data_IF_897083126611
#
_entry.id   IF_897083126611
#
_cell.length_a   1.000
_cell.length_b   1.000
_cell.length_c   1.000
_cell.angle_alpha   90.00
_cell.angle_beta   90.00
_cell.angle_gamma   90.00
#
_symmetry.space_group_name_H-M   'P 1'
#
loop_
_entity.id
_entity.type
_entity.pdbx_description
1 polymer ?
#
# COMPACT_ATOMS: atom_id res chain seq x y z
N UNK A 1 -8.50 -62.19 -18.80
CA UNK A 1 -8.05 -62.86 -17.70
C UNK A 1 -7.39 -62.76 -16.89
N UNK A 2 -7.63 -62.73 -15.35
CA UNK A 2 -6.96 -62.73 -14.36
C UNK A 2 -5.76 -62.00 -14.13
N UNK A 3 -5.72 -61.05 -13.41
CA UNK A 3 -5.11 -60.23 -12.25
C UNK A 3 -3.84 -60.86 -11.85
N UNK A 4 -3.23 -59.62 -11.59
CA UNK A 4 -2.80 -59.55 -9.72
C UNK A 4 -2.11 -57.96 -9.32
N UNK A 5 -2.84 -57.99 -8.37
CA UNK A 5 -1.95 -56.80 -7.35
C UNK A 5 -0.93 -57.61 -5.85
N UNK A 6 -0.01 -57.06 -5.92
CA UNK A 6 0.78 -56.81 -4.49
C UNK A 6 1.22 -55.87 -4.05
N UNK A 7 0.67 -55.60 -2.98
CA UNK A 7 1.24 -54.41 -2.15
C UNK A 7 2.26 -55.07 -1.61
N UNK A 8 3.15 -53.74 -1.04
CA UNK A 8 4.06 -54.34 0.33
C UNK A 8 4.38 -53.47 1.40
N UNK A 9 3.78 -53.47 2.41
CA UNK A 9 3.85 -54.02 3.95
C UNK A 9 5.07 -52.66 4.66
N UNK A 10 4.06 -51.94 5.02
CA UNK A 10 4.62 -51.00 6.26
C UNK A 10 4.89 -51.49 7.85
N UNK A 11 6.33 -51.68 7.79
CA UNK A 11 6.61 -52.60 9.39
C UNK A 11 6.46 -51.38 10.84
N UNK A 12 5.68 -50.86 10.86
CA UNK A 12 5.79 -50.20 12.71
C UNK A 12 6.21 -50.54 13.85
N UNK A 13 7.65 -49.83 14.11
CA UNK A 13 8.32 -50.48 14.99
C UNK A 13 7.76 -49.25 16.20
N UNK A 14 7.24 -49.88 17.27
CA UNK A 14 6.77 -49.32 18.53
C UNK A 14 7.97 -49.27 19.38
N UNK A 15 7.99 -47.61 19.92
CA UNK A 15 8.89 -47.53 21.24
C UNK A 15 8.52 -47.35 22.20
N UNK A 16 8.96 -47.59 23.07
CA UNK A 16 7.87 -48.03 25.21
C UNK A 16 8.11 -46.14 25.10
N UNK A 17 7.07 -46.44 26.16
CA UNK A 17 7.09 -44.70 26.86
C UNK A 17 8.04 -45.53 28.29
N UNK A 18 9.10 -44.96 28.53
CA UNK A 18 9.65 -44.65 29.72
C UNK A 18 9.24 -43.33 30.82
N UNK A 19 8.77 -43.68 31.79
CA UNK A 19 8.54 -42.71 32.73
C UNK A 19 9.68 -42.70 32.98
N UNK A 20 10.72 -40.94 32.77
CA UNK A 20 11.98 -40.27 33.30
C UNK A 20 11.10 -38.50 33.29
N UNK A 21 11.14 -38.30 34.57
CA UNK A 21 10.93 -36.92 34.50
C UNK A 21 12.08 -35.89 33.97
N UNK A 22 12.19 -35.37 33.12
CA UNK A 22 12.88 -34.27 32.06
C UNK A 22 11.99 -33.22 32.92
N UNK A 23 12.96 -32.79 34.28
CA UNK A 23 12.20 -31.02 34.55
C UNK A 23 12.63 -30.35 33.03
N UNK A 24 12.00 -30.08 32.34
CA UNK A 24 11.67 -29.28 31.06
C UNK A 24 11.62 -27.74 31.91
N UNK A 25 13.75 -27.44 31.97
CA UNK A 25 14.06 -26.02 32.25
C UNK A 25 13.68 -25.33 31.43
N UNK A 26 12.36 -25.22 31.20
CA UNK A 26 11.91 -23.46 30.11
C UNK A 26 13.02 -22.52 30.39
N UNK A 27 13.98 -21.98 29.31
CA UNK A 27 14.73 -21.37 29.42
C UNK A 27 14.38 -20.21 28.99
N UNK A 28 14.75 -19.15 30.32
CA UNK A 28 14.50 -18.03 30.37
C UNK A 28 13.54 -17.07 29.26
N UNK A 29 12.54 -17.06 29.19
CA UNK A 29 11.59 -15.50 29.03
C UNK A 29 12.31 -14.62 27.44
N UNK A 30 12.13 -14.66 26.45
CA UNK A 30 12.20 -13.77 25.53
C UNK A 30 11.08 -12.48 25.57
N UNK A 31 11.83 -11.90 26.18
CA UNK A 31 11.09 -10.53 26.25
C UNK A 31 10.12 -10.38 24.89
N UNK A 32 8.34 -10.35 25.07
CA UNK A 32 8.08 -9.47 23.62
C UNK A 32 8.19 -8.37 22.92
N UNK A 33 8.92 -7.72 24.14
CA UNK A 33 9.94 -6.80 23.49
C UNK A 33 11.55 -6.16 23.24
N UNK A 34 11.97 -7.56 22.74
CA UNK A 34 13.43 -7.64 22.59
C UNK A 34 13.17 -6.84 21.01
N UNK A 35 12.62 -6.82 20.10
CA UNK A 35 12.91 -5.96 18.99
C UNK A 35 13.05 -4.52 19.54
N UNK A 36 12.20 -3.99 19.96
CA UNK A 36 11.35 -2.48 20.22
C UNK A 36 12.91 -2.11 21.38
N UNK A 37 13.52 -3.12 22.25
CA UNK A 37 14.30 -2.58 23.19
C UNK A 37 15.87 -2.51 21.95
N UNK A 38 16.27 -3.32 21.31
CA UNK A 38 17.43 -3.53 20.27
C UNK A 38 16.95 -2.02 19.55
N UNK A 39 15.66 -1.88 18.63
CA UNK A 39 15.46 -0.90 17.66
C UNK A 39 16.08 0.27 18.79
N UNK A 40 15.82 0.58 19.57
CA UNK A 40 15.77 1.94 20.21
C UNK A 40 17.03 2.08 21.28
N UNK A 41 17.71 1.02 21.18
CA UNK A 41 18.53 1.01 22.36
C UNK A 41 19.93 1.97 21.77
N UNK A 42 20.63 3.17 22.37
CA UNK A 42 21.32 3.99 22.14
C UNK A 42 22.50 3.69 21.38
N UNK A 43 23.06 2.49 21.29
CA UNK A 43 24.37 2.11 20.67
C UNK A 43 24.11 1.64 19.61
N UNK A 44 22.51 1.36 19.57
CA UNK A 44 22.34 0.55 17.77
C UNK A 44 22.24 1.84 16.56
N UNK A 45 23.29 2.01 16.10
CA UNK A 45 23.78 3.17 15.06
C UNK A 45 23.75 2.52 13.82
N UNK A 46 23.94 0.95 13.08
CA UNK A 46 23.53 0.84 12.15
C UNK A 46 22.62 -0.31 12.39
N UNK A 47 21.40 -0.33 11.44
CA UNK A 47 20.33 -0.93 11.38
C UNK A 47 19.97 -1.66 10.27
N UNK A 48 19.82 -3.00 9.88
CA UNK A 48 19.38 -3.89 8.80
C UNK A 48 18.38 -5.04 9.15
N UNK A 49 16.88 -4.51 8.58
CA UNK A 49 15.46 -5.68 9.28
C UNK A 49 15.59 -5.78 7.40
N UNK A 50 14.57 -7.19 7.57
CA UNK A 50 13.98 -7.38 6.39
C UNK A 50 12.50 -8.05 7.28
N UNK A 51 11.77 -7.79 6.76
CA UNK A 51 10.09 -8.32 7.13
C UNK A 51 10.14 -9.74 6.72
N UNK A 52 9.36 -10.44 7.16
CA UNK A 52 8.87 -11.75 7.04
C UNK A 52 7.47 -11.41 6.19
N UNK A 53 6.67 -10.73 7.37
CA UNK A 53 5.07 -10.44 6.92
C UNK A 53 4.96 -9.87 5.58
N UNK A 54 4.07 -10.00 4.88
CA UNK A 54 3.25 -9.67 3.36
C UNK A 54 2.11 -8.94 4.03
N UNK A 55 1.91 -8.37 5.12
CA UNK A 55 0.71 -7.34 5.12
C UNK A 55 1.30 -6.17 5.40
N UNK A 56 1.14 -5.24 4.49
CA UNK A 56 1.19 -4.07 4.33
C UNK A 56 1.03 -2.66 5.53
N UNK A 57 -0.26 -3.48 6.57
CA UNK A 57 -0.01 -2.90 7.75
C UNK A 57 0.86 -3.22 8.46
N UNK A 58 1.42 -4.14 8.96
CA UNK A 58 2.56 -4.93 9.52
C UNK A 58 3.66 -3.98 9.62
N UNK A 59 3.94 -4.12 7.60
CA UNK A 59 5.25 -3.36 7.04
C UNK A 59 5.71 -2.29 7.32
N UNK A 60 4.15 -1.28 6.94
CA UNK A 60 3.93 0.80 7.26
C UNK A 60 4.46 0.69 8.63
N UNK A 61 3.90 0.11 9.95
CA UNK A 61 3.52 0.30 11.34
C UNK A 61 5.33 -0.45 11.99
N UNK A 62 5.75 -1.35 11.63
CA UNK A 62 7.28 -1.04 11.82
C UNK A 62 8.11 -0.39 11.28
N UNK A 63 7.91 0.26 9.96
CA UNK A 63 8.59 1.28 9.59
C UNK A 63 8.48 2.43 9.91
N UNK A 64 7.19 2.54 10.38
CA UNK A 64 6.72 3.70 11.43
C UNK A 64 7.78 4.07 12.85
N UNK A 65 7.35 2.63 13.18
CA UNK A 65 8.19 2.44 14.47
C UNK A 65 9.55 2.78 15.11
N UNK A 66 10.15 2.43 13.29
CA UNK A 66 11.76 2.62 13.19
C UNK A 66 12.11 3.88 13.24
N UNK A 67 10.96 4.43 12.36
CA UNK A 67 11.37 6.09 12.21
C UNK A 67 11.59 7.34 13.33
N UNK A 68 10.19 6.78 14.76
CA UNK A 68 9.74 7.08 15.35
C UNK A 68 10.92 6.95 17.33
N UNK A 69 11.39 5.81 16.99
CA UNK A 69 11.71 4.94 18.44
C UNK A 69 13.05 5.09 18.28
N UNK A 70 14.15 4.64 16.97
CA UNK A 70 15.47 4.33 17.13
C UNK A 70 15.76 5.98 17.12
N UNK A 71 17.15 5.86 17.49
CA UNK A 71 18.15 6.66 17.56
C UNK A 71 18.19 7.89 16.98
N UNK A 72 18.12 8.79 17.34
CA UNK A 72 18.31 10.08 15.90
C UNK A 72 19.33 10.05 15.14
N UNK A 73 20.61 9.68 15.98
CA UNK A 73 21.84 9.07 14.72
C UNK A 73 21.80 8.20 13.75
N UNK A 74 21.32 7.18 14.19
CA UNK A 74 20.96 5.90 13.57
C UNK A 74 21.01 5.95 12.43
N UNK A 75 21.30 4.99 11.43
CA UNK A 75 20.67 4.63 9.95
C UNK A 75 20.50 3.22 10.01
N UNK A 76 19.18 3.10 9.29
CA UNK A 76 18.36 2.06 9.63
C UNK A 76 18.41 1.57 7.79
N UNK A 77 18.18 0.49 7.35
CA UNK A 77 17.64 -0.21 6.14
C UNK A 77 17.08 -1.28 6.98
N UNK A 78 15.66 -1.03 6.00
CA UNK A 78 14.49 -1.78 6.14
C UNK A 78 13.61 -2.04 4.76
N UNK A 79 13.78 -3.41 4.76
CA UNK A 79 13.35 -4.62 3.38
C UNK A 79 12.49 -5.23 3.71
N UNK A 80 11.30 -4.85 2.45
CA UNK A 80 10.04 -5.81 3.07
C UNK A 80 9.00 -5.59 0.92
N UNK A 81 8.23 -7.25 1.18
CA UNK A 81 7.35 -7.60 0.08
C UNK A 81 5.78 -7.43 0.66
N UNK A 82 4.54 -7.34 0.33
CA UNK A 82 3.52 -6.85 0.36
C UNK A 82 2.84 -7.85 -0.66
N UNK A 83 1.99 -8.39 0.55
CA UNK A 83 0.85 -8.59 -0.68
C UNK A 83 -0.29 -7.81 -1.68
N UNK A 84 -1.14 -8.06 -2.50
CA UNK A 84 -1.60 -7.50 -3.34
C UNK A 84 -2.19 -5.99 -2.57
N UNK A 85 -1.61 -4.93 -3.00
CA UNK A 85 -2.00 -3.63 -2.18
C UNK A 85 -2.23 -2.36 -2.77
N UNK A 86 -2.97 -1.47 -3.02
CA UNK A 86 -2.70 -0.37 -3.74
C UNK A 86 -2.34 0.92 -2.83
N UNK A 87 -1.27 1.17 -2.54
CA UNK A 87 -0.50 1.80 -1.13
C UNK A 87 -0.54 3.91 -1.99
N UNK A 88 -1.65 4.36 -1.39
CA UNK A 88 -2.01 5.77 -1.80
C UNK A 88 -1.07 6.66 -0.49
N UNK A 89 -0.49 7.75 -1.13
CA UNK A 89 0.00 9.05 -0.25
C UNK A 89 -0.87 9.39 1.08
N UNK A 90 -0.15 10.39 1.92
CA UNK A 90 -0.70 10.82 2.74
C UNK A 90 -2.15 11.40 2.64
N UNK A 91 -1.93 12.25 1.54
CA UNK A 91 -2.73 13.67 1.36
C UNK A 91 -3.83 13.40 -0.14
N UNK A 92 -3.68 12.12 -0.89
CA UNK A 92 -4.27 11.44 -1.60
C UNK A 92 -5.76 11.63 -1.44
N UNK A 93 -6.55 11.41 -2.77
CA UNK A 93 -7.72 10.86 -2.90
C UNK A 93 -8.39 9.56 -3.33
N UNK A 94 -8.72 9.02 -2.54
CA UNK A 94 -8.62 6.98 -2.92
C UNK A 94 -9.77 7.11 -4.14
N UNK A 95 -10.73 7.60 -3.94
CA UNK A 95 -11.74 8.06 -5.09
C UNK A 95 -10.87 8.50 -6.44
N UNK A 96 -10.08 9.64 -6.54
CA UNK A 96 -9.85 9.80 -7.36
C UNK A 96 -8.14 8.94 -8.06
N UNK A 97 -7.91 8.49 -7.51
CA UNK A 97 -6.28 7.48 -7.72
C UNK A 97 -6.03 6.18 -7.80
N UNK A 98 -7.46 5.16 -7.44
CA UNK A 98 -7.45 4.50 -7.04
C UNK A 98 -8.54 3.59 -7.95
N UNK A 99 -8.86 2.48 -8.76
CA UNK A 99 -10.10 1.93 -8.86
C UNK A 99 -10.89 0.77 -7.83
N UNK A 100 -11.73 1.69 -7.07
CA UNK A 100 -11.96 0.84 -5.61
C UNK A 100 -12.75 -0.27 -5.61
N UNK A 101 -13.48 -0.36 -6.93
CA UNK A 101 -14.70 -1.82 -7.25
C UNK A 101 -13.40 -2.94 -7.26
N UNK A 102 -12.30 -2.50 -7.83
CA UNK A 102 -11.37 -3.66 -8.21
C UNK A 102 -10.67 -4.10 -6.98
N UNK A 103 -10.53 -2.97 -6.16
CA UNK A 103 -10.16 -3.40 -4.26
C UNK A 103 -10.52 -3.77 -3.35
N UNK A 104 -9.94 -5.01 -2.68
CA UNK A 104 -10.58 -5.65 -1.64
C UNK A 104 -11.43 -4.49 -0.84
N UNK A 105 -12.46 -4.84 -0.55
CA UNK A 105 -13.82 -3.96 0.17
C UNK A 105 -13.72 -4.06 1.60
N UNK A 106 -13.08 -3.22 2.54
CA UNK A 106 -12.69 -3.61 3.39
C UNK A 106 -14.15 -2.76 4.40
N UNK A 107 -14.92 -1.87 3.45
CA UNK A 107 -16.29 -1.56 3.87
C UNK A 107 -17.52 -2.38 4.07
N UNK A 108 -17.06 -3.62 3.69
CA UNK A 108 -18.22 -4.63 3.53
C UNK A 108 -18.11 -6.01 4.72
N UNK A 109 -18.40 -6.32 5.51
CA UNK A 109 -18.24 -7.65 7.02
C UNK A 109 -18.04 -8.82 6.00
N UNK A 110 -18.61 -9.13 5.28
CA UNK A 110 -18.68 -10.32 3.41
C UNK A 110 -17.54 -10.70 2.92
N UNK A 111 -16.48 -9.79 2.67
CA UNK A 111 -15.54 -9.30 1.83
C UNK A 111 -13.87 -9.56 2.72
N UNK A 112 -14.14 -9.75 4.23
CA UNK A 112 -13.05 -9.54 4.86
C UNK A 112 -12.19 -10.40 5.31
N UNK A 113 -12.33 -11.64 3.87
CA UNK A 113 -11.10 -13.27 4.30
C UNK A 113 -11.17 -12.83 2.03
N UNK A 114 -11.45 -12.23 2.15
CA UNK A 114 -10.75 -11.83 0.64
C UNK A 114 -9.46 -12.08 0.01
N UNK A 115 -8.41 -12.56 -0.83
CA UNK A 115 -7.54 -12.26 -1.23
C UNK A 115 -7.08 -11.43 -2.18
N UNK A 116 -8.24 -10.32 -2.65
CA UNK A 116 -8.31 -8.76 -2.83
C UNK A 116 -6.85 -8.14 -2.80
N UNK A 117 -6.69 -7.49 -4.03
CA UNK A 117 -5.58 -6.00 -3.70
C UNK A 117 -6.38 -5.35 -2.54
N UNK A 118 -5.71 -5.26 -1.51
CA UNK A 118 -5.53 -3.64 -0.39
C UNK A 118 -5.85 -2.30 -0.57
N UNK A 119 -6.46 -1.27 -0.15
CA UNK A 119 -6.37 -0.14 -0.33
C UNK A 119 -5.77 0.35 1.14
N UNK A 120 -4.45 0.73 0.93
CA UNK A 120 -3.44 1.19 2.36
C UNK A 120 -3.31 2.95 1.56
N UNK A 121 -2.94 3.28 2.82
CA UNK A 121 -2.93 4.77 2.97
C UNK A 121 -1.44 4.94 3.89
N UNK A 122 -0.35 5.29 3.28
CA UNK A 122 1.03 5.53 4.03
C UNK A 122 0.96 6.59 4.55
N UNK A 123 2.11 6.86 5.42
CA UNK A 123 2.27 8.13 6.50
C UNK A 123 2.96 9.51 5.42
N UNK A 124 3.48 8.89 5.01
CA UNK A 124 4.29 10.05 3.72
C UNK A 124 3.70 10.32 2.86
N UNK A 125 4.44 11.60 1.68
CA UNK A 125 3.37 12.38 0.92
C UNK A 125 3.97 11.18 -0.61
N UNK A 126 3.60 11.63 -1.96
CA UNK A 126 3.70 11.25 -3.31
C UNK A 126 2.23 11.00 -3.89
N UNK A 127 2.72 9.58 -4.38
CA UNK A 127 1.39 9.24 -5.45
C UNK A 127 1.12 7.80 -5.21
N UNK A 128 0.18 7.53 -5.71
CA UNK A 128 -0.22 5.88 -5.43
C UNK A 128 0.67 4.70 -6.31
N UNK A 129 0.80 4.03 -5.58
CA UNK A 129 1.61 2.78 -6.32
C UNK A 129 1.04 1.41 -5.88
N UNK A 130 0.99 0.46 -6.63
CA UNK A 130 0.40 -1.32 -6.74
C UNK A 130 1.66 -2.02 -6.34
N UNK A 131 1.61 -2.46 -4.87
CA UNK A 131 2.48 -3.72 -4.83
C UNK A 131 1.76 -5.16 -4.76
N UNK A 132 2.98 -5.84 -4.72
CA UNK A 132 2.67 -7.55 -4.96
C UNK A 132 3.88 -8.03 -4.59
N UNK A 133 3.99 -9.60 -5.27
CA UNK A 133 5.23 -10.80 -4.35
C UNK A 133 6.76 -10.24 -5.37
N UNK A 134 6.22 -9.51 -6.23
CA UNK A 134 7.12 -9.06 -7.28
C UNK A 134 7.62 -7.82 -7.25
N UNK A 135 7.11 -7.17 -6.39
CA UNK A 135 7.76 -5.47 -5.80
C UNK A 135 8.28 -5.42 -4.62
N UNK A 136 9.31 -5.14 -4.70
CA UNK A 136 10.66 -4.91 -3.03
C UNK A 136 10.64 -3.82 -2.57
N UNK A 137 9.79 -3.33 -1.42
CA UNK A 137 10.00 -1.90 -0.82
C UNK A 137 11.56 -1.99 -0.21
N UNK A 138 11.98 -0.90 -0.05
CA UNK A 138 13.61 -0.72 0.64
C UNK A 138 12.69 0.60 1.53
N UNK A 139 13.15 0.65 3.04
CA UNK A 139 12.98 2.42 3.42
C UNK A 139 14.49 1.96 4.28
N UNK A 140 14.98 3.59 4.08
CA UNK A 140 16.08 3.74 4.17
C UNK A 140 15.65 5.05 5.19
N UNK A 141 16.11 4.64 6.92
CA UNK A 141 15.85 5.86 7.77
C UNK A 141 17.56 6.71 8.17
N UNK A 142 17.45 7.66 7.75
CA UNK A 142 18.65 8.40 8.38
C UNK A 142 18.86 10.09 9.20
N UNK A 143 19.73 10.44 9.94
CA UNK A 143 19.72 11.47 10.48
C UNK A 143 19.25 12.92 9.21
N UNK A 144 18.77 13.46 9.69
CA UNK A 144 17.68 14.76 8.68
C UNK A 144 18.97 15.58 8.38
N UNK A 145 20.43 15.71 9.07
CA UNK A 145 21.38 16.39 8.84
C UNK A 145 22.04 16.14 7.65
N UNK A 146 21.97 14.93 7.22
CA UNK A 146 23.01 13.93 6.12
C UNK A 146 21.81 13.22 5.15
N UNK A 147 20.90 13.58 5.35
CA UNK A 147 19.51 12.95 4.26
C UNK A 147 19.68 13.69 3.23
N UNK A 148 19.87 13.29 2.12
CA UNK A 148 19.47 13.97 0.46
C UNK A 148 18.64 12.96 0.05
N UNK A 149 17.60 12.85 -0.73
CA UNK A 149 16.66 12.53 -1.86
C UNK A 149 16.85 11.40 -2.40
N UNK A 150 18.26 12.15 -3.33
CA UNK A 150 18.89 11.28 -4.30
C UNK A 150 19.89 9.96 -3.51
N UNK A 151 20.45 10.42 -2.48
CA UNK A 151 21.15 9.57 -1.80
C UNK A 151 21.26 7.75 -1.78
N UNK A 152 19.60 7.89 -1.48
CA UNK A 152 19.06 5.64 -1.00
C UNK A 152 18.37 5.54 -2.29
N UNK A 153 18.55 7.11 -3.40
CA UNK A 153 17.65 6.01 -4.79
C UNK A 153 19.08 5.71 -5.83
N UNK A 154 19.99 6.56 -5.11
CA UNK A 154 21.44 6.23 -6.13
C UNK A 154 21.96 4.89 -5.28
N UNK A 155 21.84 4.32 -4.33
CA UNK A 155 22.24 3.32 -3.51
C UNK A 155 21.43 2.21 -4.14
N UNK A 156 20.22 2.19 -4.06
CA UNK A 156 19.10 1.25 -4.89
C UNK A 156 20.06 1.10 -6.37
N UNK A 157 19.76 2.40 -7.15
CA UNK A 157 20.37 2.08 -8.82
C UNK A 157 21.77 1.01 -8.62
N UNK A 158 22.89 1.42 -7.61
CA UNK A 158 24.47 0.55 -7.58
C UNK A 158 23.87 -0.74 -7.33
N UNK A 159 23.13 -0.68 -6.43
CA UNK A 159 22.78 -2.35 -5.66
C UNK A 159 22.64 -3.30 -7.14
N UNK A 160 21.35 -2.69 -7.76
CA UNK A 160 20.56 -3.01 -9.66
C UNK A 160 21.83 -3.31 -10.49
N UNK A 161 22.87 -2.38 -10.53
CA UNK A 161 23.97 -2.14 -11.76
C UNK A 161 24.82 -3.56 -11.11
N UNK A 162 25.09 -3.67 -9.84
CA UNK A 162 25.49 -5.39 -8.98
C UNK A 162 25.36 -6.60 -9.67
N UNK A 163 24.15 -6.78 -9.88
CA UNK A 163 23.34 -7.82 -10.13
C UNK A 163 23.16 -7.95 -11.91
N UNK A 164 23.53 -6.96 -12.43
CA UNK A 164 23.53 -6.57 -13.96
C UNK A 164 22.38 -5.98 -14.92
N UNK A 165 21.45 -5.03 -13.84
CA UNK A 165 20.40 -4.19 -14.19
C UNK A 165 21.60 -3.13 -14.67
N UNK A 166 21.90 -3.27 -15.36
CA UNK A 166 23.11 -1.38 -15.60
C UNK A 166 22.36 -0.67 -16.71
N UNK A 167 21.43 -0.47 -17.35
CA UNK A 167 20.74 0.31 -18.10
C UNK A 167 19.52 0.99 -17.31
N UNK A 168 19.70 1.36 -15.61
CA UNK A 168 19.09 2.19 -15.08
C UNK A 168 19.53 3.36 -14.36
N UNK A 169 19.36 4.24 -14.46
CA UNK A 169 19.15 5.33 -13.70
C UNK A 169 18.19 6.72 -12.75
N UNK A 170 18.67 6.85 -11.81
CA UNK A 170 17.66 8.08 -11.25
C UNK A 170 17.64 9.47 -12.01
N UNK A 171 16.32 9.31 -11.79
CA UNK A 171 15.56 10.89 -13.07
C UNK A 171 15.48 12.14 -11.97
N UNK A 172 15.22 12.99 -12.30
CA UNK A 172 15.37 14.52 -11.18
C UNK A 172 14.18 14.48 -10.33
N UNK A 173 13.16 13.64 -10.42
CA UNK A 173 11.83 13.62 -9.88
C UNK A 173 12.95 12.35 -8.41
N UNK A 174 13.56 11.99 -8.70
CA UNK A 174 14.05 10.97 -7.88
C UNK A 174 13.65 8.95 -8.17
N UNK A 175 13.05 9.00 -9.07
CA UNK A 175 12.94 7.77 -9.48
C UNK A 175 13.55 6.95 -9.97
N UNK A 176 13.40 5.44 -9.89
CA UNK A 176 14.65 4.79 -11.15
C UNK A 176 14.17 4.66 -12.11
N UNK A 177 14.65 4.79 -13.23
CA UNK A 177 14.36 4.71 -14.35
C UNK A 177 15.38 3.64 -14.99
N UNK A 178 14.39 2.72 -16.02
CA UNK A 178 15.40 1.84 -17.27
C UNK A 178 15.09 2.36 -18.59
N UNK A 179 16.01 2.47 -19.22
CA UNK A 179 16.26 2.95 -20.61
C UNK A 179 15.85 1.49 -21.58
N UNK A 180 15.04 1.90 -22.57
CA UNK A 180 14.40 0.90 -23.29
C UNK A 180 15.14 1.14 -24.67
N UNK A 181 14.69 0.37 -25.63
CA UNK A 181 15.25 0.01 -27.14
C UNK A 181 14.60 1.11 -28.00
N UNK A 182 13.23 1.14 -27.65
CA UNK A 182 12.25 2.08 -28.25
C UNK A 182 12.58 4.26 -27.81
N UNK A 183 13.34 3.89 -26.98
CA UNK A 183 13.72 5.28 -26.33
C UNK A 183 12.84 6.26 -25.43
N UNK A 184 12.23 5.39 -24.32
CA UNK A 184 10.97 5.67 -24.05
C UNK A 184 11.60 5.33 -22.41
N UNK A 185 12.32 5.90 -21.86
CA UNK A 185 12.65 5.39 -20.38
C UNK A 185 11.49 4.86 -19.61
N UNK A 186 11.14 3.16 -18.97
CA UNK A 186 10.18 3.08 -17.82
C UNK A 186 10.72 3.15 -16.86
N UNK A 187 9.88 3.71 -15.95
CA UNK A 187 10.21 3.61 -14.31
C UNK A 187 10.01 2.25 -13.81
N UNK A 188 10.97 1.94 -13.12
CA UNK A 188 11.29 0.51 -12.19
C UNK A 188 10.83 0.92 -10.76
N UNK A 189 11.51 2.21 -10.01
CA UNK A 189 11.06 2.74 -8.94
C UNK A 189 10.26 3.70 -8.23
N UNK A 190 9.65 4.18 -7.71
CA UNK A 190 9.13 5.22 -7.50
C UNK A 190 9.20 5.73 -6.07
N UNK A 191 9.49 7.00 -5.28
CA UNK A 191 10.36 6.91 -4.26
C UNK A 191 8.90 8.08 -3.79
N UNK A 192 9.14 7.89 -2.47
CA UNK A 192 8.47 8.38 -1.12
C UNK A 192 9.18 9.36 0.15
N UNK A 193 9.01 10.44 0.99
CA UNK A 193 10.39 10.97 1.57
C UNK A 193 8.94 11.47 3.05
N UNK A 194 9.80 10.90 4.02
CA UNK A 194 9.07 11.61 5.31
C UNK A 194 10.09 12.28 5.94
N UNK A 195 10.11 14.02 6.50
CA UNK A 195 11.40 14.30 7.56
C UNK A 195 10.60 14.64 8.99
N UNK A 196 11.04 13.98 9.88
CA UNK A 196 11.05 14.30 10.90
C UNK A 196 11.56 15.66 11.92
N UNK A 197 11.54 15.98 13.09
CA UNK A 197 12.53 16.90 13.65
C UNK A 197 14.13 16.54 13.34
N UNK A 198 14.21 15.33 13.51
CA UNK A 198 15.98 14.41 13.62
C UNK A 198 16.18 13.83 12.92
N UNK A 199 15.12 12.90 11.90
CA UNK A 199 15.41 12.08 10.97
C UNK A 199 14.59 12.17 9.72
N UNK A 200 15.60 11.48 8.80
CA UNK A 200 14.49 11.65 7.57
C UNK A 200 14.10 10.01 7.02
N UNK A 201 13.11 9.47 6.43
CA UNK A 201 12.86 8.35 5.79
C UNK A 201 12.94 8.60 4.56
N UNK A 202 13.51 8.02 3.68
CA UNK A 202 13.34 7.46 2.26
C UNK A 202 12.79 6.27 2.00
N UNK A 203 11.73 5.84 1.69
CA UNK A 203 11.16 4.36 1.07
C UNK A 203 10.88 4.73 -0.56
N UNK A 204 11.18 3.31 -1.17
CA UNK A 204 10.56 3.14 -2.42
C UNK A 204 10.66 1.68 -2.73
N UNK A 205 9.79 1.88 -3.89
CA UNK A 205 9.24 0.80 -4.59
C UNK A 205 10.40 0.43 -5.64
N UNK A 206 10.20 -1.31 -6.23
CA UNK A 206 11.22 -1.74 -7.32
C UNK A 206 10.62 -2.77 -7.66
N UNK A 207 9.95 -2.40 -8.63
CA UNK A 207 9.55 -3.60 -9.80
C UNK A 207 10.28 -4.33 -10.06
N UNK A 208 10.75 -5.49 -9.42
CA UNK A 208 11.43 -6.80 -9.73
C UNK A 208 11.16 -7.33 -10.68
N UNK A 209 9.98 -8.02 -9.95
CA UNK A 209 9.50 -9.05 -10.95
C UNK A 209 7.84 -9.38 -11.20
N UNK A 210 7.53 -7.90 -10.76
CA UNK A 210 5.87 -8.26 -10.52
C UNK A 210 4.65 -8.77 -11.71
N UNK A 211 4.06 -10.03 -11.53
CA UNK A 211 2.99 -10.21 -12.31
C UNK A 211 2.16 -9.89 -12.95
N UNK A 212 1.83 -8.82 -12.48
CA UNK A 212 0.73 -7.94 -12.17
C UNK A 212 1.25 -6.84 -13.29
N UNK A 213 2.34 -6.47 -14.10
CA UNK A 213 3.20 -5.10 -14.41
C UNK A 213 1.88 -4.62 -15.65
N UNK A 214 1.41 -5.42 -16.32
CA UNK A 214 0.30 -5.32 -17.52
C UNK A 214 -1.12 -5.00 -16.87
N UNK A 215 -1.46 -5.14 -15.34
CA UNK A 215 -2.87 -5.02 -14.79
C UNK A 215 -3.11 -3.68 -13.66
N UNK A 216 -1.88 -3.08 -13.90
CA UNK A 216 -1.71 -2.28 -12.79
C UNK A 216 -2.22 -0.90 -12.56
N UNK A 217 -2.52 -0.62 -13.71
CA UNK A 217 -3.49 0.30 -14.67
C UNK A 217 -4.70 0.05 -14.55
N UNK A 218 -5.27 -0.95 -13.96
CA UNK A 218 -6.53 -1.61 -13.44
C UNK A 218 -7.04 -0.94 -12.60
N UNK A 219 -6.01 -1.14 -11.45
CA UNK A 219 -5.94 -0.73 -10.33
C UNK A 219 -5.86 0.58 -9.83
N UNK A 220 -5.42 1.14 -10.68
CA UNK A 220 -4.28 2.95 -10.50
C UNK A 220 -5.85 3.90 -11.06
N UNK A 221 -6.51 2.93 -11.81
CA UNK A 221 -7.69 4.13 -12.74
C UNK A 221 -9.24 4.31 -12.70
N UNK A 222 -8.97 5.57 -11.41
CA UNK A 222 -10.80 5.27 -10.98
C UNK A 222 -11.49 5.75 -12.13
N UNK A 223 -12.63 5.08 -11.70
CA UNK A 223 -14.02 5.39 -12.88
C UNK A 223 -14.52 6.97 -12.68
N UNK A 224 -14.10 7.49 -11.48
CA UNK A 224 -14.40 8.81 -11.19
C UNK A 224 -13.58 9.97 -11.54
N UNK A 225 -12.65 9.58 -12.25
CA UNK A 225 -11.71 10.39 -12.09
C UNK A 225 -12.15 11.74 -13.27
N UNK A 226 -12.82 11.65 -14.38
CA UNK A 226 -13.36 12.50 -15.19
C UNK A 226 -14.79 13.44 -14.40
N UNK A 227 -15.11 12.98 -13.25
CA UNK A 227 -15.87 13.45 -12.73
C UNK A 227 -15.23 14.44 -11.32
N UNK A 228 -14.29 14.20 -10.97
CA UNK A 228 -13.89 14.40 -10.02
C UNK A 228 -13.11 15.73 -9.69
N UNK A 229 -12.94 16.76 -9.09
CA UNK A 229 -11.87 17.87 -8.74
C UNK A 229 -11.44 17.54 -7.37
N UNK A 230 -9.99 17.41 -7.16
CA UNK A 230 -9.53 17.09 -5.82
C UNK A 230 -8.87 18.34 -5.50
N UNK A 231 -8.35 19.00 -4.38
CA UNK A 231 -7.62 19.67 -3.69
C UNK A 231 -6.58 18.30 -3.32
N UNK A 232 -5.52 18.58 -3.59
CA UNK A 232 -4.23 17.48 -3.01
C UNK A 232 -3.25 17.18 -3.58
N UNK A 233 -2.09 16.43 -3.58
CA UNK A 233 -1.30 15.51 -4.49
C UNK A 233 -1.85 14.33 -5.21
N UNK A 234 -2.08 14.29 -6.56
CA UNK A 234 -2.03 13.65 -7.80
C UNK A 234 -1.21 12.87 -8.13
N UNK A 235 -1.13 11.43 -8.57
CA UNK A 235 -0.28 10.97 -8.84
C UNK A 235 0.21 11.41 -10.22
N UNK A 236 1.88 11.09 -10.44
CA UNK A 236 2.29 11.63 -11.77
C UNK A 236 2.48 10.18 -12.43
N UNK A 237 1.81 9.48 -13.51
CA UNK A 237 1.95 8.70 -14.58
C UNK A 237 3.32 8.75 -15.14
N UNK A 238 3.64 7.37 -15.14
CA UNK A 238 5.03 6.85 -16.00
C UNK A 238 4.54 5.01 -16.43
N UNK A 239 4.87 5.15 -18.09
CA UNK A 239 5.23 3.72 -18.13
C UNK A 239 5.95 3.56 -17.31
N UNK A 240 5.96 1.71 -17.14
CA UNK A 240 6.68 1.00 -15.69
C UNK A 240 7.72 -0.19 -16.55
N UNK A 241 7.74 -0.70 -15.68
CA UNK A 241 8.91 -2.07 -16.41
C UNK A 241 8.92 -3.08 -15.12
N UNK A 242 9.34 -4.44 -15.34
CA UNK A 242 10.25 -4.92 -14.38
C UNK A 242 11.54 -4.87 -14.51
N UNK A 243 12.33 -4.92 -13.40
CA UNK A 243 14.02 -4.78 -13.58
C UNK A 243 13.90 -6.33 -14.33
N UNK A 244 13.62 -7.21 -13.99
CA UNK A 244 14.05 -8.73 -14.89
C UNK A 244 13.55 -9.13 -16.02
N UNK A 245 13.07 -8.12 -16.81
CA UNK A 245 12.82 -8.20 -18.60
C UNK A 245 14.67 -7.33 -18.78
N UNK A 246 15.19 -6.88 -18.14
CA UNK A 246 16.30 -6.11 -18.33
C UNK A 246 17.63 -7.38 -18.43
N UNK A 247 16.97 -8.52 -18.04
CA UNK A 247 18.12 -9.80 -17.60
C UNK A 247 17.86 -10.60 -17.66
N UNK A 248 16.95 -10.66 -19.08
CA UNK A 248 16.53 -12.36 -19.77
C UNK A 248 17.68 -12.48 -20.01
N UNK A 249 18.60 -11.52 -20.86
CA UNK A 249 19.89 -12.22 -21.42
C UNK A 249 21.25 -12.51 -20.35
N UNK A 250 20.80 -12.36 -19.15
CA UNK A 250 22.03 -12.73 -18.05
C UNK A 250 22.50 -13.81 -17.97
N UNK A 251 23.55 -13.89 -17.70
CA UNK A 251 24.14 -15.53 -17.54
C UNK A 251 23.84 -16.79 -16.12
N UNK A 252 23.27 -15.50 -15.01
CA UNK A 252 23.34 -16.04 -13.71
C UNK A 252 21.36 -15.98 -13.08
N UNK A 253 20.88 -15.44 -14.41
CA UNK A 253 19.27 -15.34 -14.61
C UNK A 253 18.73 -14.21 -13.61
N UNK A 254 17.90 -13.77 -13.04
CA UNK A 254 16.93 -12.74 -12.09
C UNK A 254 17.25 -13.71 -10.79
N UNK A 255 17.31 -12.85 -9.69
CA UNK A 255 16.75 -12.85 -8.67
C UNK A 255 17.20 -11.89 -7.68
N UNK A 256 15.55 -12.37 -6.96
CA UNK A 256 15.19 -11.30 -5.77
C UNK A 256 15.88 -11.00 -4.82
N UNK A 257 16.69 -12.60 -4.58
CA UNK A 257 17.42 -12.44 -3.15
C UNK A 257 18.90 -11.92 -3.49
N UNK A 258 19.12 -12.17 -5.29
CA UNK A 258 20.46 -11.55 -4.93
C UNK A 258 20.01 -9.48 -5.02
N UNK A 259 18.82 -9.64 -5.34
CA UNK A 259 19.43 -7.76 -5.29
C UNK A 259 18.77 -7.49 -3.83
N UNK A 260 18.02 -8.12 -2.95
CA UNK A 260 17.97 -7.99 -1.53
C UNK A 260 19.55 -7.47 -0.85
N UNK A 261 20.34 -8.72 -0.97
CA UNK A 261 21.79 -9.26 -0.40
C UNK A 261 22.85 -7.60 -1.15
N UNK A 262 22.14 -7.83 -2.84
CA UNK A 262 23.39 -6.21 -3.04
C UNK A 262 22.57 -5.14 -2.70
N UNK A 263 21.51 -5.15 -1.90
CA UNK A 263 20.93 -4.08 -1.44
C UNK A 263 21.78 -3.82 -0.17
N UNK A 264 21.65 -4.50 0.52
CA UNK A 264 21.97 -4.74 2.48
C UNK A 264 23.21 -4.30 2.19
N UNK A 265 24.92 -5.08 0.92
CA UNK A 265 26.21 -4.40 1.02
C UNK A 265 25.94 -3.03 1.09
N UNK A 266 25.39 -2.69 -0.67
CA UNK A 266 25.55 -1.11 -0.97
C UNK A 266 25.29 -0.09 0.61
N UNK A 267 24.09 -0.16 1.03
CA UNK A 267 23.96 0.09 2.49
C UNK A 267 24.78 0.21 3.34
N UNK A 268 25.50 -0.88 4.20
CA UNK A 268 26.62 -1.02 4.70
C UNK A 268 28.01 -0.50 3.99
N UNK A 269 28.28 0.20 3.13
CA UNK A 269 29.47 0.31 2.36
C UNK A 269 28.83 2.41 2.35
N UNK A 270 28.12 2.53 2.39
CA UNK A 270 27.11 3.41 2.35
C UNK A 270 27.09 4.43 4.13
N UNK A 271 27.33 3.47 4.65
CA UNK A 271 26.80 3.90 6.77
C UNK A 271 28.35 3.33 7.23
N UNK A 272 29.20 2.13 6.58
CA UNK A 272 30.03 2.41 7.24
C UNK A 272 29.70 0.84 8.30
N UNK A 273 28.53 0.08 7.74
CA UNK A 273 27.92 -1.06 8.82
C UNK A 273 28.97 -2.30 8.63
N UNK A 274 28.96 -2.62 9.84
CA UNK A 274 29.98 -3.68 10.37
C UNK A 274 29.66 -4.61 9.20
N UNK A 275 30.43 -5.60 8.63
CA UNK A 275 30.45 -6.86 7.91
C UNK A 275 29.39 -8.02 8.48
N UNK A 276 29.41 -8.12 9.91
CA UNK A 276 28.55 -9.16 10.24
C UNK A 276 27.44 -8.79 10.31
N UNK A 277 26.77 -7.55 10.80
CA UNK A 277 25.49 -7.25 10.84
C UNK A 277 24.99 -7.55 9.01
N UNK A 278 25.91 -7.06 8.57
CA UNK A 278 25.00 -7.75 6.53
C UNK A 278 25.34 -9.18 6.41
N UNK A 279 26.09 -10.28 7.06
CA UNK A 279 25.88 -11.48 7.29
C UNK A 279 24.64 -12.06 7.82
N UNK A 280 24.51 -11.58 9.22
CA UNK A 280 23.33 -12.03 9.46
C UNK A 280 21.61 -11.55 8.92
N UNK A 281 22.11 -10.65 8.41
CA UNK A 281 20.72 -9.82 7.79
C UNK A 281 20.35 -10.95 6.79
N UNK A 282 21.34 -10.91 5.54
CA UNK A 282 21.46 -11.88 4.81
C UNK A 282 20.59 -13.64 4.66
N UNK A 283 21.03 -13.41 6.53
CA UNK A 283 20.57 -15.02 6.88
C UNK A 283 19.78 -15.06 7.62
N UNK A 284 19.02 -13.93 7.49
CA UNK A 284 17.58 -13.96 8.66
C UNK A 284 16.68 -14.56 7.98
N UNK A 285 16.63 -14.62 6.72
CA UNK A 285 15.38 -15.70 6.07
C UNK A 285 15.78 -17.09 5.84
N UNK A 286 16.97 -17.55 5.94
CA UNK A 286 17.46 -19.22 5.68
C UNK A 286 17.19 -19.60 6.88
N UNK A 287 17.88 -18.97 8.48
CA UNK A 287 17.74 -19.61 9.65
C UNK A 287 16.98 -18.92 10.75
N UNK A 288 15.92 -19.74 11.29
CA UNK A 288 15.43 -18.98 12.34
C UNK A 288 15.35 -17.55 12.47
N UNK A 289 13.70 -16.45 12.74
CA UNK A 289 13.77 -15.25 12.27
C UNK A 289 14.74 -14.73 14.01
N UNK A 290 15.28 -14.91 14.07
CA UNK A 290 16.55 -14.25 14.87
C UNK A 290 17.08 -12.77 14.87
N UNK A 291 16.96 -11.79 15.67
CA UNK A 291 17.76 -10.72 16.10
C UNK A 291 18.82 -10.97 16.25
N UNK A 292 20.07 -10.56 15.68
CA UNK A 292 21.31 -10.66 16.13
C UNK A 292 21.78 -8.98 16.88
N UNK A 293 22.04 -8.76 17.51
CA UNK A 293 23.14 -7.33 17.94
C UNK A 293 24.14 -7.25 18.32
N UNK A 294 25.37 -6.48 18.15
CA UNK A 294 26.47 -6.39 17.84
C UNK A 294 26.55 -5.21 18.95
N UNK A 295 28.03 -4.38 18.89
CA UNK A 295 27.96 -3.41 19.84
C UNK A 295 27.46 -2.09 19.43
N UNK A 296 27.37 -2.00 18.31
CA UNK A 296 26.92 -0.72 17.25
C UNK A 296 26.12 -1.14 16.39
N UNK A 297 25.42 -2.05 15.98
CA UNK A 297 24.31 -2.66 14.83
C UNK A 297 23.26 -3.82 15.59
N UNK A 298 22.54 -3.77 14.45
CA UNK A 298 21.33 -4.69 15.22
C UNK A 298 20.79 -4.93 13.62
N UNK A 299 20.84 -6.70 13.51
CA UNK A 299 20.06 -7.49 12.06
C UNK A 299 19.61 -8.30 12.25
N UNK A 300 18.29 -8.79 11.37
CA UNK A 300 17.39 -9.97 11.43
C UNK A 300 16.38 -9.65 10.52
N UNK A 301 15.82 -10.59 11.24
CA UNK A 301 14.32 -10.51 10.28
C UNK A 301 13.10 -10.27 12.06
N UNK A 302 11.85 -9.53 10.96
CA UNK A 302 10.97 -8.78 11.81
C UNK A 302 9.70 -9.24 11.05
N UNK A 303 8.36 -9.31 11.73
CA UNK A 303 6.90 -9.38 11.29
C UNK A 303 6.13 -9.68 11.91
N UNK A 304 4.82 -10.75 12.31
CA UNK A 304 3.73 -10.42 12.93
C UNK A 304 3.95 -10.53 13.89
N UNK A 305 4.95 -11.54 14.75
CA UNK A 305 5.49 -11.36 16.35
C UNK A 305 5.73 -10.03 16.45
N UNK A 306 6.53 -9.29 16.16
CA UNK A 306 6.62 -8.21 16.96
C UNK A 306 5.65 -6.95 16.61
N UNK A 307 4.58 -7.12 15.57
CA UNK A 307 3.39 -6.41 14.97
C UNK A 307 2.70 -6.43 16.54
N UNK A 308 2.34 -7.71 16.39
CA UNK A 308 1.47 -7.67 18.08
C UNK A 308 2.26 -7.90 19.39
N UNK A 309 3.55 -8.23 19.22
CA UNK A 309 3.96 -7.99 20.77
C UNK A 309 4.44 -6.31 20.75
N UNK A 310 4.14 -5.65 20.35
CA UNK A 310 5.03 -4.09 20.59
C UNK A 310 3.58 -3.11 20.65
N UNK A 311 3.12 -2.86 21.70
CA UNK A 311 2.09 -1.68 21.98
C UNK A 311 1.94 -0.74 20.70
N UNK A 312 3.13 -0.34 20.70
CA UNK A 312 3.15 1.10 19.15
C UNK A 312 2.92 1.04 17.65
N UNK A 313 3.61 -0.87 17.62
CA UNK A 313 3.61 -0.78 16.47
C UNK A 313 1.94 -1.74 16.39
N UNK A 314 1.33 -2.27 17.41
CA UNK A 314 -0.28 -2.49 17.11
C UNK A 314 -0.98 -1.41 17.14
N UNK A 315 -1.08 -0.42 17.81
CA UNK A 315 -1.30 1.00 17.96
C UNK A 315 -1.57 1.72 16.14
N UNK A 316 0.17 1.42 15.40
CA UNK A 316 -0.45 1.57 13.96
C UNK A 316 -0.53 1.06 13.08
N UNK A 317 -0.87 -0.12 13.25
CA UNK A 317 -1.71 -0.91 12.65
C UNK A 317 -3.30 -1.12 12.76
N UNK A 318 -3.56 -0.35 14.28
CA UNK A 318 -5.72 -0.49 14.22
C UNK A 318 -5.61 0.93 13.40
N UNK A 319 -4.37 2.16 13.35
CA UNK A 319 -4.72 3.21 13.13
C UNK A 319 -4.65 3.14 11.34
N UNK A 320 -3.74 2.61 10.97
CA UNK A 320 -4.01 2.14 9.29
C UNK A 320 -4.95 1.59 9.14
N UNK A 321 -5.31 0.54 9.55
CA UNK A 321 -6.72 -0.25 9.08
C UNK A 321 -8.08 0.40 9.16
N UNK A 322 -8.19 1.32 10.00
CA UNK A 322 -9.67 2.48 9.96
C UNK A 322 -9.64 2.98 9.07
N UNK A 323 -11.31 2.63 8.63
CA UNK A 323 -11.86 3.56 7.72
C UNK A 323 -11.23 5.43 7.80
N UNK A 324 -11.31 5.43 9.25
CA UNK A 324 -11.06 7.16 9.29
C UNK A 324 -9.34 7.28 8.82
N UNK A 325 -8.73 6.22 8.77
CA UNK A 325 -7.40 6.67 8.45
C UNK A 325 -7.60 6.63 7.05
N UNK A 326 -8.19 5.66 6.14
CA UNK A 326 -8.01 5.46 4.83
C UNK A 326 -8.78 6.54 3.89
N UNK A 327 -10.07 7.14 5.08
CA UNK A 327 -10.46 8.00 3.89
C UNK A 327 -10.83 9.13 4.45
N UNK A 328 -11.19 9.47 5.34
CA UNK A 328 -11.41 10.75 6.20
C UNK A 328 -10.24 11.66 6.22
N UNK A 329 -8.70 11.05 5.41
CA UNK A 329 -7.67 12.01 5.76
C UNK A 329 -7.55 12.15 4.05
N UNK A 330 -8.98 12.45 3.41
CA UNK A 330 -8.75 12.67 2.11
C UNK A 330 -8.86 14.63 1.96
N UNK A 331 -7.98 15.21 1.42
CA UNK A 331 -8.79 16.70 1.43
C UNK A 331 -9.84 16.84 0.47
N UNK A 332 -10.04 17.91 0.73
CA UNK A 332 -11.66 18.44 0.08
C UNK A 332 -11.55 18.34 -1.26
N UNK A 333 -13.13 17.61 -2.26
CA UNK A 333 -12.60 16.97 -3.14
C UNK A 333 -14.36 17.74 -4.22
N UNK A 334 -14.72 17.96 -5.00
CA UNK A 334 -15.97 17.93 -5.70
C UNK A 334 -16.11 16.59 -6.46
N UNK A 335 -17.12 16.28 -6.39
CA UNK A 335 -17.81 15.18 -7.85
C UNK A 335 -18.84 15.71 -8.65
N UNK A 336 -19.19 15.74 -9.64
CA UNK A 336 -19.98 16.54 -10.68
C UNK A 336 -19.98 15.93 -12.16
N UNK A 337 -21.49 15.28 -12.41
CA UNK A 337 -21.56 15.02 -13.91
C UNK A 337 -21.78 15.88 -14.68
N UNK A 338 -21.65 17.29 -14.66
CA UNK A 338 -21.81 18.37 -15.33
C UNK A 338 -20.52 19.28 -15.24
N UNK A 339 -20.04 20.46 -16.11
CA UNK A 339 -19.29 21.77 -16.16
C UNK A 339 -19.74 22.36 -14.55
N UNK A 340 -18.93 22.90 -14.00
CA UNK A 340 -19.48 24.09 -12.69
C UNK A 340 -18.13 24.97 -13.20
N UNK A 341 -18.50 26.16 -12.48
CA UNK A 341 -17.77 27.70 -12.44
C UNK A 341 -16.56 26.89 -11.90
N UNK A 342 -16.33 26.16 -11.20
CA UNK A 342 -14.83 25.82 -10.64
C UNK A 342 -14.23 24.92 -11.45
N UNK A 343 -15.15 24.06 -12.16
CA UNK A 343 -14.47 23.36 -12.96
C UNK A 343 -15.18 23.15 -14.58
N UNK A 344 -14.69 23.94 -15.11
CA UNK A 344 -15.48 23.77 -16.49
C UNK A 344 -15.24 22.60 -17.54
N UNK A 345 -14.35 22.03 -17.06
CA UNK A 345 -14.13 20.65 -17.99
C UNK A 345 -15.53 19.79 -18.74
N UNK A 346 -15.74 19.68 -19.85
CA UNK A 346 -16.47 18.69 -20.39
C UNK A 346 -16.67 17.51 -18.90
N UNK A 347 -17.66 16.82 -19.24
CA UNK A 347 -17.95 15.73 -18.30
C UNK A 347 -18.50 14.43 -19.75
N UNK A 348 -17.99 13.30 -19.25
CA UNK A 348 -18.56 11.82 -20.08
C UNK A 348 -19.87 11.89 -20.26
N UNK A 349 -20.51 11.51 -21.20
CA UNK A 349 -22.30 11.43 -21.24
C UNK A 349 -22.74 10.60 -19.97
N UNK A 350 -24.15 10.93 -19.67
CA UNK A 350 -24.14 9.80 -18.79
C UNK A 350 -24.90 8.67 -18.90
N UNK A 351 -25.38 7.52 -18.14
CA UNK A 351 -26.08 6.48 -19.16
C UNK A 351 -26.99 6.80 -19.88
N UNK A 352 -27.41 6.29 -20.81
CA UNK A 352 -28.82 5.88 -21.85
C UNK A 352 -30.26 5.95 -20.70
N UNK A 353 -29.84 4.72 -20.24
CA UNK A 353 -30.66 4.86 -18.58
C UNK A 353 -31.52 5.85 -17.71
N UNK A 354 -30.75 6.83 -17.68
CA UNK A 354 -30.86 8.14 -17.12
C UNK A 354 -31.10 9.30 -17.95
N UNK A 355 -32.17 9.77 -17.51
CA UNK A 355 -32.53 11.68 -18.17
C UNK A 355 -31.18 12.36 -18.48
N UNK A 356 -31.47 13.08 -19.53
CA UNK A 356 -30.56 14.22 -20.15
C UNK A 356 -30.27 15.00 -18.76
N UNK A 357 -31.71 15.33 -18.75
CA UNK A 357 -31.65 16.17 -17.39
C UNK A 357 -31.14 16.14 -16.21
N UNK A 358 -30.14 14.72 -15.92
CA UNK A 358 -29.76 14.55 -14.16
C UNK A 358 -28.69 15.53 -14.49
N UNK A 359 -28.12 15.16 -13.14
CA UNK A 359 -27.48 16.64 -12.16
C UNK A 359 -27.21 15.69 -11.23
N UNK A 360 -26.01 15.29 -11.00
CA UNK A 360 -25.31 14.75 -9.46
C UNK A 360 -23.96 15.96 -9.39
N UNK A 361 -24.14 16.55 -8.19
CA UNK A 361 -23.33 17.11 -7.93
C UNK A 361 -22.94 17.03 -5.93
N UNK A 362 -21.73 17.14 -5.78
CA UNK A 362 -20.95 16.42 -4.02
C UNK A 362 -19.60 17.46 -4.18
N UNK A 363 -20.02 18.24 -2.52
CA UNK A 363 -18.88 18.43 -2.06
C UNK A 363 -18.61 17.95 -1.24
N UNK A 364 -17.13 17.43 -0.75
CA UNK A 364 -16.94 16.36 0.46
C UNK A 364 -15.79 17.19 1.02
N UNK A 365 -15.66 16.95 2.11
CA UNK A 365 -14.33 17.86 3.36
C UNK A 365 -13.92 16.71 4.01
N UNK A 366 -12.72 16.31 4.61
CA UNK A 366 -12.74 14.59 5.12
C UNK A 366 -13.38 13.61 4.98
N UNK A 367 -13.64 13.36 4.00
CA UNK A 367 -14.38 12.11 4.14
C UNK A 367 -16.24 12.38 3.84
N UNK A 368 -16.78 13.34 4.90
CA UNK A 368 -17.67 13.67 4.60
C UNK A 368 -18.25 14.50 3.76
N UNK A 369 -19.98 14.74 3.13
CA UNK A 369 -20.66 15.22 2.40
C UNK A 369 -21.06 16.17 3.46
N UNK A 370 -20.39 17.58 2.72
CA UNK A 370 -20.95 19.58 3.50
C UNK A 370 -22.06 19.76 2.06
N UNK A 371 -22.30 19.17 0.77
CA UNK A 371 -22.78 19.89 0.00
C UNK A 371 -23.02 18.73 -1.11
N UNK A 372 -24.51 18.57 -1.36
CA UNK A 372 -25.16 17.82 -2.39
C UNK A 372 -26.35 18.81 -3.11
N UNK A 373 -26.03 18.25 -4.53
CA UNK A 373 -27.24 18.66 -5.23
C UNK A 373 -27.73 17.39 -6.03
N UNK A 374 -28.61 16.73 -6.32
CA UNK A 374 -28.81 15.53 -6.79
C UNK A 374 -30.56 15.82 -7.64
N UNK A 375 -30.56 15.89 -8.47
CA UNK A 375 -31.68 15.85 -9.50
C UNK A 375 -32.13 14.96 -10.51
N UNK A 376 -33.21 14.77 -11.26
CA UNK A 376 -33.62 14.08 -12.64
C UNK A 376 -34.23 14.94 -13.47
N UNK A 377 -34.94 15.87 -12.52
CA UNK A 377 -35.99 16.55 -12.98
C UNK A 377 -35.42 17.97 -14.54
N UNK A 378 -35.82 17.48 -15.16
CA UNK A 378 -35.47 18.81 -16.15
C UNK A 378 -36.55 20.45 -15.49
N UNK A 379 -37.81 20.21 -14.85
CA UNK A 379 -38.40 21.36 -14.16
C UNK A 379 -37.44 22.07 -13.20
N UNK A 380 -37.00 23.32 -13.20
CA UNK A 380 -35.96 24.11 -12.14
C UNK A 380 -36.84 23.76 -11.04
N UNK A 381 -37.90 24.07 -10.88
CA UNK A 381 -38.47 24.02 -9.32
C UNK A 381 -38.43 22.58 -8.78
N UNK A 382 -38.56 21.33 -9.39
CA UNK A 382 -39.25 20.00 -9.05
C UNK A 382 -37.25 19.81 -8.53
N UNK A 383 -36.42 19.92 -9.77
CA UNK A 383 -35.04 19.86 -9.43
C UNK A 383 -34.91 20.04 -8.22
N UNK A 384 -34.83 21.60 -7.42
CA UNK A 384 -34.47 22.68 -6.79
C UNK A 384 -34.98 21.31 -5.42
N UNK A 385 -36.65 21.29 -5.50
CA UNK A 385 -36.80 20.71 -4.29
C UNK A 385 -36.30 19.24 -3.90
N UNK A 386 -35.85 18.32 -5.04
CA UNK A 386 -35.41 16.61 -5.32
C UNK A 386 -34.00 17.19 -4.74
N UNK A 387 -33.23 17.98 -5.06
CA UNK A 387 -32.16 18.42 -4.67
C UNK A 387 -31.90 18.84 -3.16
N UNK A 388 -32.99 19.78 -2.60
CA UNK A 388 -32.99 19.67 -1.23
C UNK A 388 -33.38 18.94 -0.43
N UNK A 389 -34.45 17.62 -0.56
CA UNK A 389 -34.36 16.60 0.11
C UNK A 389 -33.59 15.35 -0.27
N UNK A 390 -32.42 15.51 -0.82
CA UNK A 390 -31.30 14.93 -1.43
C UNK A 390 -30.51 15.68 -0.41
N UNK A 391 -30.28 16.42 -0.32
CA UNK A 391 -29.30 17.25 0.65
C UNK A 391 -29.47 16.84 1.82
N UNK A 392 -31.02 17.28 2.16
CA UNK A 392 -30.78 16.95 3.88
C UNK A 392 -30.72 15.49 4.35
N UNK A 393 -30.66 14.59 3.29
CA UNK A 393 -30.16 12.79 3.55
C UNK A 393 -28.61 12.81 3.68
N UNK A 394 -28.02 13.27 2.63
CA UNK A 394 -26.59 13.22 2.47
C UNK A 394 -26.08 14.13 3.76
N UNK A 395 -26.03 15.54 3.60
CA UNK A 395 -25.35 16.43 4.68
C UNK A 395 -24.79 15.60 5.51
N UNK A 396 -23.79 15.87 6.28
CA UNK A 396 -22.70 15.49 7.25
C UNK A 396 -22.26 13.79 7.58
N UNK A 397 -22.80 13.08 6.59
CA UNK A 397 -22.53 11.39 6.14
C UNK A 397 -21.04 11.39 5.72
N UNK A 398 -20.64 9.91 5.93
CA UNK A 398 -18.83 9.93 5.50
C UNK A 398 -19.38 9.03 3.82
N UNK A 399 -19.13 9.70 3.00
CA UNK A 399 -18.65 9.05 1.85
C UNK A 399 -18.51 7.47 1.00
N UNK A 400 -17.52 7.14 2.12
CA UNK A 400 -17.05 5.75 2.50
C UNK A 400 -17.93 4.46 2.95
N UNK A 401 -18.70 5.38 4.11
CA UNK A 401 -19.99 4.08 4.87
C UNK A 401 -20.77 3.74 4.10
N UNK A 402 -21.65 4.92 2.84
CA UNK A 402 -22.26 4.88 1.88
C UNK A 402 -22.73 3.45 0.99
N UNK A 403 -22.80 2.53 1.59
CA UNK A 403 -23.13 1.50 0.54
C UNK A 403 -24.36 1.73 -0.16
N UNK A 404 -24.16 0.46 -1.41
CA UNK A 404 -24.90 0.51 -2.58
C UNK A 404 -26.43 0.49 -2.31
N UNK A 405 -27.08 -0.14 -0.93
CA UNK A 405 -28.59 -0.32 -0.32
C UNK A 405 -28.89 1.14 0.13
N UNK A 406 -27.76 1.51 0.88
CA UNK A 406 -27.98 2.79 1.31
C UNK A 406 -28.04 4.32 0.82
N UNK A 407 -27.23 3.96 -0.49
CA UNK A 407 -27.85 5.15 -2.12
C UNK A 407 -29.29 4.69 -2.08
N UNK A 408 -29.24 3.84 -2.26
CA UNK A 408 -30.69 3.45 -2.77
C UNK A 408 -31.58 3.38 -2.23
N UNK A 409 -31.48 3.80 -0.85
CA UNK A 409 -32.31 3.99 -0.06
C UNK A 409 -32.48 5.28 0.24
N UNK A 410 -31.84 6.11 0.09
CA UNK A 410 -31.55 7.53 -0.06
C UNK A 410 -32.61 8.01 -0.99
N UNK A 411 -32.17 7.58 -2.36
CA UNK A 411 -32.52 8.02 -3.84
C UNK A 411 -33.93 7.82 -3.55
N UNK A 412 -34.22 6.32 -3.01
CA UNK A 412 -36.01 6.20 -3.57
C UNK A 412 -36.47 7.27 -2.01
N UNK A 413 -36.19 7.54 -1.20
CA UNK A 413 -37.27 7.84 -0.22
C UNK A 413 -37.00 9.67 -0.37
N UNK A 414 -35.93 9.63 -1.41
CA UNK A 414 -35.91 11.49 -1.84
C UNK A 414 -36.63 11.51 -3.19
N UNK A 415 -36.62 10.75 -4.42
CA UNK A 415 -36.57 11.25 -5.54
C UNK A 415 -38.04 10.24 -5.98
N UNK A 416 -38.52 9.19 -5.42
CA UNK A 416 -39.74 8.28 -5.98
C UNK A 416 -40.98 9.15 -6.17
N UNK A 417 -41.24 9.68 -5.58
CA UNK A 417 -42.30 10.67 -5.60
C UNK A 417 -42.83 11.18 -6.57
N UNK A 418 -41.70 11.62 -7.39
CA UNK A 418 -41.23 12.23 -8.78
C UNK A 418 -40.81 11.62 -9.91
N UNK A 419 -40.50 10.33 -9.61
CA UNK A 419 -39.50 9.70 -10.39
C UNK A 419 -39.84 7.95 -10.50
N UNK A 420 -39.53 7.21 -11.46
CA UNK A 420 -39.80 5.93 -11.73
C UNK A 420 -39.12 5.21 -11.14
N UNK A 421 -39.29 3.82 -10.78
CA UNK A 421 -38.46 3.18 -9.39
C UNK A 421 -37.00 2.54 -10.60
N UNK A 422 -37.37 2.45 -11.79
CA UNK A 422 -36.04 2.12 -12.14
C UNK A 422 -35.10 3.19 -12.65
N UNK A 423 -35.18 4.55 -12.63
CA UNK A 423 -34.46 5.39 -12.67
C UNK A 423 -33.72 5.58 -11.49
N UNK A 424 -34.61 5.52 -10.62
CA UNK A 424 -33.41 5.88 -9.28
C UNK A 424 -32.81 4.67 -9.11
N UNK A 425 -33.21 3.19 -9.24
CA UNK A 425 -32.17 2.35 -9.34
C UNK A 425 -30.86 2.61 -10.36
N UNK A 426 -30.85 3.10 -11.12
CA UNK A 426 -29.90 3.29 -12.70
C UNK A 426 -28.93 4.14 -12.27
N UNK A 427 -29.69 5.54 -11.19
CA UNK A 427 -28.60 6.58 -10.86
C UNK A 427 -28.03 6.24 -9.77
N UNK A 428 -28.40 5.13 -8.62
CA UNK A 428 -27.99 4.71 -7.13
C UNK A 428 -26.93 3.77 -7.62
N UNK A 429 -26.91 2.75 -9.04
CA UNK A 429 -25.97 2.12 -9.29
C UNK A 429 -24.88 2.73 -9.98
N UNK A 430 -25.26 3.75 -11.03
CA UNK A 430 -24.30 4.74 -11.52
C UNK A 430 -23.35 5.35 -10.12
N UNK A 431 -23.69 5.91 -9.57
CA UNK A 431 -23.30 7.01 -8.09
C UNK A 431 -22.26 5.60 -7.54
N UNK A 432 -22.41 4.43 -7.28
CA UNK A 432 -22.04 3.51 -6.57
C UNK A 432 -20.76 3.12 -7.38
N UNK A 433 -20.87 2.67 -8.41
CA UNK A 433 -19.63 2.60 -9.71
C UNK A 433 -18.99 3.06 -10.15
N UNK A 434 -19.09 4.64 -9.32
CA UNK A 434 -18.15 6.05 -9.46
C UNK A 434 -17.48 5.51 -8.22
N UNK A 435 -17.91 5.75 -7.09
CA UNK A 435 -16.89 5.32 -5.70
C UNK A 435 -16.76 4.19 -4.80
N UNK A 436 -17.20 3.05 -5.66
CA UNK A 436 -16.60 1.84 -5.85
C UNK A 436 -16.91 1.04 -4.25
N UNK A 437 -18.45 1.49 -4.05
CA UNK A 437 -19.45 1.18 -2.94
C UNK A 437 -20.43 -0.26 -3.63
#
# INVERSE_FOLDING_TARGET
MVLFSQATCWKAYRFKKSRGGLFVRFNSAFSSDRFAQLASRPASIHQIYQSLSTDPYVNLSIEHFLLEKAPPDSSILFLYVNRPCVVIGRNQNPWLETNLQKLHNDREESTKHSDGALLVRRRSGGGAVFHDAGNLNYSVISPRATFTRNKHAEMMMRALHRVGAVNTSVNERHDIVMSESDGQPRKISGSAFKLTRFRGLHHGTCLLDSPNINELGSFLRSPAREYIRAKGVESVRSPVANVSSSMEDAPAGFSMQAVIASVMDEFAQLYNASPDAVRRAQRAHAVEPELYAGDNWVAGAVGDLEADAVPEIKKGMDELKSLEWKYTQTPQFTFSTYPIEEDPRERPALPPSLPPSTRVFLRLKHGAIIESCISTSNDPSLAAEQASRVHEALKGRNLHELQPSQWTEVLVSRLSADEEPVTVQELASFITSKFGS
#
